data_IF_680859160656
#
_entry.id   IF_680859160656
#
_cell.length_a   1.000
_cell.length_b   1.000
_cell.length_c   1.000
_cell.angle_alpha   90.00
_cell.angle_beta   90.00
_cell.angle_gamma   90.00
#
_symmetry.space_group_name_H-M   'P 1'
#
loop_
_entity.id
_entity.type
_entity.pdbx_description
1 polymer ?
#
# COMPACT_ATOMS: atom_id res chain seq x y z
N UNK A 1 19.29 -4.52 -12.30
CA UNK A 1 18.22 -3.93 -11.88
C UNK A 1 18.12 -4.30 -10.21
N UNK A 2 17.51 -3.57 -9.43
CA UNK A 2 18.00 -4.02 -8.29
C UNK A 2 16.05 -4.54 -8.04
N UNK A 3 15.81 -5.54 -8.35
CA UNK A 3 14.36 -6.55 -7.80
C UNK A 3 14.41 -6.47 -6.46
N UNK A 4 12.73 -5.67 -6.14
CA UNK A 4 12.49 -6.30 -4.78
C UNK A 4 11.96 -7.74 -4.63
N UNK A 5 12.41 -8.39 -3.81
CA UNK A 5 12.25 -9.77 -3.48
C UNK A 5 11.20 -10.37 -2.13
N UNK A 6 10.70 -9.54 -1.58
CA UNK A 6 9.80 -9.12 0.00
C UNK A 6 9.18 -8.22 0.09
N UNK A 7 7.86 -8.11 0.41
CA UNK A 7 6.91 -7.48 0.54
C UNK A 7 6.33 -8.26 1.79
N UNK A 8 6.59 -7.03 3.34
CA UNK A 8 5.88 -6.86 4.07
C UNK A 8 5.21 -6.07 4.65
N UNK A 9 3.67 -6.67 5.34
CA UNK A 9 2.98 -5.55 6.32
C UNK A 9 3.69 -5.32 7.05
N UNK A 10 3.89 -3.67 7.37
CA UNK A 10 4.08 -3.48 8.86
C UNK A 10 3.32 -2.36 9.42
N UNK A 11 3.24 -1.81 10.60
CA UNK A 11 2.29 -0.97 11.66
C UNK A 11 3.53 0.63 11.82
N UNK A 12 3.18 1.60 11.98
CA UNK A 12 3.83 2.34 12.84
C UNK A 12 2.93 3.51 13.82
N UNK A 13 3.27 3.48 15.01
CA UNK A 13 2.33 4.58 15.86
C UNK A 13 2.21 6.19 15.28
N UNK A 14 1.13 6.18 15.32
CA UNK A 14 0.52 8.01 15.16
C UNK A 14 0.31 8.95 16.51
N UNK A 15 0.89 9.86 16.25
CA UNK A 15 0.50 10.90 17.38
C UNK A 15 -1.28 10.86 18.04
N UNK A 16 -1.96 10.11 17.48
CA UNK A 16 -3.84 10.25 17.53
C UNK A 16 -3.85 9.02 18.09
N UNK A 17 -2.92 7.96 18.83
CA UNK A 17 -3.40 6.55 19.39
C UNK A 17 -4.18 5.65 17.73
N UNK A 18 -3.87 5.80 17.09
CA UNK A 18 -3.89 5.21 15.49
C UNK A 18 -2.35 4.50 15.44
N UNK A 19 -2.52 3.50 14.55
CA UNK A 19 -1.39 2.98 14.09
C UNK A 19 -1.52 3.21 12.23
N UNK A 20 -0.33 3.53 11.66
CA UNK A 20 -0.62 3.55 10.05
C UNK A 20 -0.17 1.82 10.04
N UNK A 21 -0.64 1.45 8.80
CA UNK A 21 -0.43 0.65 8.33
C UNK A 21 0.51 1.14 6.27
N UNK A 22 1.94 0.23 6.54
CA UNK A 22 2.61 0.41 5.28
C UNK A 22 3.46 -0.82 4.66
N UNK A 23 3.51 -0.84 3.43
CA UNK A 23 4.55 -2.19 3.18
C UNK A 23 5.43 -1.50 2.95
N UNK A 24 6.32 -2.98 3.22
CA UNK A 24 8.27 -2.43 3.46
C UNK A 24 8.55 -3.61 2.54
N UNK A 25 9.28 -3.11 1.51
CA UNK A 25 10.18 -3.64 0.43
C UNK A 25 11.65 -4.21 0.77
N UNK A 26 12.16 -5.27 0.42
CA UNK A 26 13.18 -5.64 0.57
C UNK A 26 13.50 -6.81 -0.53
N UNK A 27 15.02 -6.42 -1.18
CA UNK A 27 15.46 -5.12 -1.04
C UNK A 27 14.48 -3.40 -1.64
N UNK A 28 14.94 -2.71 -1.86
CA UNK A 28 14.12 -1.80 -2.50
C UNK A 28 13.81 -1.84 -3.77
N UNK A 29 12.98 -1.10 -4.40
CA UNK A 29 12.92 -1.21 -6.00
C UNK A 29 12.76 0.14 -6.29
N UNK A 30 13.14 0.27 -7.23
CA UNK A 30 13.24 1.66 -8.27
C UNK A 30 12.25 1.82 -8.83
N UNK A 31 11.34 3.05 -8.62
CA UNK A 31 10.50 3.41 -9.50
C UNK A 31 10.90 4.10 -10.82
N UNK A 32 9.94 3.13 -11.96
CA UNK A 32 10.63 3.17 -13.16
C UNK A 32 10.31 5.19 -13.71
N UNK A 33 9.52 5.50 -12.97
CA UNK A 33 9.40 6.66 -13.84
C UNK A 33 10.21 7.83 -13.06
N UNK A 34 10.41 7.62 -11.29
CA UNK A 34 11.12 8.98 -10.74
C UNK A 34 12.39 8.90 -10.52
N UNK A 35 12.84 7.21 -10.73
CA UNK A 35 14.07 6.80 -10.42
C UNK A 35 14.45 6.66 -9.30
N UNK A 36 13.62 7.00 -8.24
CA UNK A 36 13.89 6.95 -6.69
C UNK A 36 13.97 5.34 -5.89
N UNK A 37 14.74 5.16 -5.07
CA UNK A 37 14.62 3.79 -4.26
C UNK A 37 13.46 3.54 -3.49
N UNK A 38 12.33 3.31 -3.82
CA UNK A 38 11.63 3.06 -2.77
C UNK A 38 11.76 1.80 -1.60
N UNK A 39 11.30 2.24 -0.49
CA UNK A 39 11.42 1.26 0.76
C UNK A 39 10.34 1.06 0.99
N UNK A 40 9.54 1.75 1.19
CA UNK A 40 8.14 2.05 2.68
C UNK A 40 7.06 2.45 1.68
N UNK A 41 5.61 2.16 1.22
CA UNK A 41 4.34 2.62 0.73
C UNK A 41 3.41 3.03 2.01
N UNK A 42 2.77 3.73 2.21
CA UNK A 42 2.22 4.09 3.31
C UNK A 42 0.81 3.49 2.28
N UNK A 43 -0.41 2.58 2.86
CA UNK A 43 -1.52 2.34 2.41
C UNK A 43 -2.44 3.09 2.76
N UNK A 44 -2.14 4.44 3.52
CA UNK A 44 -3.18 5.25 3.68
C UNK A 44 -4.16 4.93 4.68
N UNK A 45 -4.29 3.35 5.21
CA UNK A 45 -5.32 2.59 6.19
C UNK A 45 -4.38 2.55 7.40
N UNK A 46 -5.13 2.69 8.41
CA UNK A 46 -5.55 3.22 10.00
C UNK A 46 -5.99 1.87 10.80
N UNK A 47 -5.40 1.75 12.10
CA UNK A 47 -5.94 0.92 12.93
C UNK A 47 -5.58 1.55 14.23
N UNK A 48 -7.03 1.34 15.00
CA UNK A 48 -6.92 1.59 16.50
C UNK A 48 -5.52 0.75 17.72
N UNK A 49 -4.61 1.99 18.24
CA UNK A 49 -3.46 0.99 18.49
C UNK A 49 -3.64 0.69 19.91
N UNK A 50 -5.06 1.01 20.60
CA UNK A 50 -5.31 0.17 21.73
C UNK A 50 -6.71 0.14 21.71
N UNK A 51 -7.55 -0.90 20.98
CA UNK A 51 -8.89 -1.58 20.88
C UNK A 51 -9.99 -1.32 22.26
N UNK A 52 -10.57 -0.36 22.93
CA UNK A 52 -11.07 -0.66 23.73
C UNK A 52 -12.44 -1.35 24.04
N UNK A 53 -13.51 -1.25 22.44
CA UNK A 53 -14.71 -1.79 21.84
C UNK A 53 -14.64 -2.89 21.51
N UNK A 54 -15.47 -3.74 21.44
CA UNK A 54 -15.83 -5.30 20.18
C UNK A 54 -15.78 -4.63 18.65
N UNK A 55 -16.96 -3.52 18.65
CA UNK A 55 -16.33 -2.78 17.47
C UNK A 55 -14.98 -2.71 17.10
N UNK A 56 -14.43 -1.58 17.46
CA UNK A 56 -13.11 -1.29 17.17
C UNK A 56 -12.14 -2.58 17.01
N UNK A 57 -12.62 -3.67 17.34
CA UNK A 57 -11.47 -4.99 17.29
C UNK A 57 -11.91 -5.37 15.65
N UNK A 58 -13.37 -5.29 15.58
CA UNK A 58 -13.69 -6.01 14.38
C UNK A 58 -13.19 -4.83 13.56
N UNK A 59 -13.35 -3.53 13.44
CA UNK A 59 -12.82 -2.78 12.49
C UNK A 59 -11.40 -3.12 12.19
N UNK A 60 -10.42 -3.24 12.86
CA UNK A 60 -8.99 -3.37 13.34
C UNK A 60 -9.09 -4.66 12.03
N UNK A 61 -9.59 -5.82 12.59
CA UNK A 61 -9.99 -7.17 11.64
C UNK A 61 -9.85 -6.98 10.65
N UNK A 62 -11.25 -6.09 10.20
CA UNK A 62 -11.66 -5.80 8.75
C UNK A 62 -10.64 -5.05 7.90
N UNK A 63 -9.80 -3.99 8.20
CA UNK A 63 -8.87 -2.91 8.16
C UNK A 63 -7.51 -4.12 8.10
N UNK A 64 -7.28 -4.87 8.82
CA UNK A 64 -5.73 -5.61 8.57
C UNK A 64 -6.01 -6.89 7.46
N UNK A 65 -7.36 -7.23 7.57
CA UNK A 65 -7.72 -8.48 6.38
C UNK A 65 -7.49 -7.58 4.94
N UNK A 66 -8.11 -6.29 4.84
CA UNK A 66 -7.93 -5.66 3.52
C UNK A 66 -6.27 -5.31 3.12
N UNK A 67 -5.47 -4.63 4.65
CA UNK A 67 -4.33 -4.26 4.13
C UNK A 67 -3.19 -5.65 3.64
N UNK A 68 -3.89 -7.08 4.32
CA UNK A 68 -3.28 -8.06 3.79
C UNK A 68 -3.40 -8.61 2.64
N UNK A 69 -4.53 -8.36 2.23
CA UNK A 69 -4.82 -8.42 0.85
C UNK A 69 -4.26 -7.90 -0.42
N UNK A 70 -4.45 -6.59 0.00
CA UNK A 70 -3.41 -5.67 -0.72
C UNK A 70 -2.13 -6.64 -0.96
N UNK A 71 -1.47 -6.80 0.36
CA UNK A 71 0.06 -6.95 0.42
C UNK A 71 0.42 -8.29 -0.58
N UNK A 72 -0.80 -9.11 -0.11
CA UNK A 72 -0.66 -10.58 -1.48
C UNK A 72 -0.75 -10.26 -2.67
N UNK A 73 -1.68 -9.64 -3.06
CA UNK A 73 -1.62 -9.13 -4.51
C UNK A 73 -0.52 -8.08 -5.25
N UNK A 74 0.33 -7.02 -4.14
CA UNK A 74 1.75 -6.70 -4.60
C UNK A 74 2.97 -7.56 -4.59
N UNK A 75 2.55 -8.77 -3.84
CA UNK A 75 3.29 -9.46 -3.86
C UNK A 75 3.19 -10.48 -5.64
N UNK A 76 2.79 -11.20 -5.46
CA UNK A 76 2.30 -11.46 -7.14
C UNK A 76 2.43 -10.74 -7.89
N UNK A 77 2.63 -9.30 -8.60
CA UNK A 77 2.95 -8.17 -8.92
C UNK A 77 4.32 -7.96 -8.81
N UNK A 78 5.15 -8.50 -8.18
CA UNK A 78 6.41 -8.06 -7.52
C UNK A 78 7.06 -9.10 -8.20
N UNK A 79 6.56 -10.74 -8.06
CA UNK A 79 6.88 -11.77 -8.32
C UNK A 79 6.87 -12.44 -10.05
N UNK A 80 5.45 -11.03 -10.58
CA UNK A 80 5.41 -11.48 -12.10
C UNK A 80 6.32 -10.38 -12.65
N UNK A 81 7.56 -9.69 -12.10
CA UNK A 81 7.97 -8.40 -12.24
C UNK A 81 7.56 -7.16 -12.91
N UNK A 82 5.84 -7.36 -12.70
CA UNK A 82 4.91 -6.06 -13.05
C UNK A 82 4.78 -4.86 -11.88
N UNK A 83 6.39 -4.14 -12.51
CA UNK A 83 6.13 -3.15 -11.55
C UNK A 83 5.20 -2.02 -11.36
N UNK A 84 4.02 -2.51 -12.14
CA UNK A 84 3.28 -1.24 -12.63
C UNK A 84 2.29 -0.98 -11.99
N UNK A 85 2.46 -1.07 -10.52
CA UNK A 85 1.43 -0.97 -9.40
C UNK A 85 1.37 0.29 -8.70
N UNK A 86 2.37 0.80 -9.36
CA UNK A 86 2.46 2.58 -8.87
C UNK A 86 1.90 3.56 -9.47
N UNK A 87 1.56 3.10 -10.95
CA UNK A 87 1.15 4.09 -12.21
C UNK A 87 -0.22 5.07 -11.37
N UNK A 88 0.34 6.36 -11.03
CA UNK A 88 -0.79 7.58 -10.44
C UNK A 88 -1.73 7.73 -11.32
N UNK A 89 -1.61 7.35 -12.99
CA UNK A 89 -1.95 8.02 -13.82
C UNK A 89 -2.82 7.09 -14.52
N UNK A 90 -3.25 5.74 -13.75
CA UNK A 90 -4.77 5.64 -13.76
C UNK A 90 -5.49 6.03 -12.76
N UNK A 91 -5.85 6.91 -12.54
CA UNK A 91 -6.67 7.48 -11.47
C UNK A 91 -6.57 9.25 -11.90
N UNK A 92 -6.26 9.46 -13.49
CA UNK A 92 -5.95 11.22 -14.31
C UNK A 92 -6.64 10.68 -15.24
N UNK A 93 -7.20 9.59 -15.75
CA UNK A 93 -8.09 9.53 -17.27
C UNK A 93 -8.77 10.40 -16.89
N UNK A 94 -8.52 11.68 -17.81
CA UNK A 94 -9.04 12.60 -17.86
C UNK A 94 -10.96 12.63 -18.26
N UNK A 95 -11.63 12.95 -16.95
CA UNK A 95 -12.87 13.25 -17.13
C UNK A 95 -13.40 13.68 -18.55
N UNK A 96 -12.47 14.97 -18.87
CA UNK A 96 -12.64 15.60 -19.75
C UNK A 96 -12.70 14.87 -21.34
N UNK A 97 -12.54 13.40 -21.55
CA UNK A 97 -12.11 13.02 -22.78
C UNK A 97 -13.47 12.48 -23.25
N UNK A 98 -14.56 12.51 -22.36
CA UNK A 98 -15.77 11.73 -22.42
C UNK A 98 -16.50 12.70 -23.08
N UNK A 99 -16.24 14.31 -22.62
CA UNK A 99 -17.25 14.90 -23.44
C UNK A 99 -16.49 16.33 -24.78
N UNK A 100 -15.45 15.30 -25.18
CA UNK A 100 -15.02 16.23 -26.44
C UNK A 100 -15.04 15.34 -27.76
N UNK A 101 -16.75 14.89 -27.61
CA UNK A 101 -17.25 14.18 -28.73
C UNK A 101 -18.61 15.33 -29.35
#
# INVERSE_FOLDING_TARGET
MQVCKTVKLRMRDRRNGTKSLFLDFWPGYRDPETMELIRRRSLGMYIYADPANKQQKLYNDKILAKAEAIRCKVYIDVLDEKYDFFNRDRLKEDFLGYFRR
#
